data_IF_784253694505
#
_entry.id   IF_784253694505
#
_cell.length_a   1.000
_cell.length_b   1.000
_cell.length_c   1.000
_cell.angle_alpha   90.00
_cell.angle_beta   90.00
_cell.angle_gamma   90.00
#
_symmetry.space_group_name_H-M   'P 1'
#
loop_
_entity.id
_entity.type
_entity.pdbx_description
1 polymer ?
#
# COMPACT_ATOMS: atom_id res chain seq x y z
N UNK A 1 -18.19 0.56 -7.07
CA UNK A 1 -16.57 -0.11 -6.81
C UNK A 1 -16.04 -1.37 -7.22
N UNK A 2 -15.95 -1.90 -8.27
CA UNK A 2 -15.66 -2.88 -8.45
C UNK A 2 -15.77 -4.02 -7.28
N UNK A 3 -14.81 -3.99 -6.35
CA UNK A 3 -14.57 -4.50 -5.51
C UNK A 3 -15.85 -5.07 -4.11
N UNK A 4 -16.19 -3.48 -4.35
CA UNK A 4 -17.19 -3.29 -3.29
C UNK A 4 -18.20 -3.72 -3.78
N UNK A 5 -18.35 -3.54 -4.74
CA UNK A 5 -19.77 -4.40 -4.96
C UNK A 5 -19.81 -5.34 -5.68
N UNK A 6 -18.72 -6.50 -5.20
CA UNK A 6 -18.28 -7.74 -4.65
C UNK A 6 -18.53 -8.40 -3.65
N UNK A 7 -18.80 -7.33 -2.61
CA UNK A 7 -18.93 -7.52 -1.01
C UNK A 7 -16.97 -7.75 -0.37
N UNK A 8 -16.03 -6.88 -1.02
CA UNK A 8 -14.98 -6.77 -0.80
C UNK A 8 -15.09 -5.07 -0.31
N UNK A 9 -15.30 -4.81 0.75
CA UNK A 9 -15.31 -3.82 1.62
C UNK A 9 -14.50 -3.31 2.87
N UNK A 10 -13.66 -4.41 2.95
CA UNK A 10 -12.51 -4.58 3.60
C UNK A 10 -11.09 -3.73 3.27
N UNK A 11 -9.99 -2.95 3.53
CA UNK A 11 -9.37 -2.24 2.84
C UNK A 11 -8.73 -1.17 3.57
N UNK A 12 -7.58 -0.74 3.06
CA UNK A 12 -7.30 0.46 2.70
C UNK A 12 -7.62 1.71 1.83
N UNK A 13 -8.27 2.31 2.02
CA UNK A 13 -9.06 3.30 0.71
C UNK A 13 -8.07 4.73 0.17
N UNK A 14 -8.53 4.75 -1.12
CA UNK A 14 -6.99 5.51 -2.04
C UNK A 14 -6.55 6.25 -1.14
N UNK A 15 -5.10 6.56 -1.52
CA UNK A 15 -4.36 7.51 -0.63
C UNK A 15 -2.89 7.85 -2.09
N UNK A 16 -2.12 8.01 -1.53
CA UNK A 16 -1.03 8.23 -2.35
C UNK A 16 0.40 7.86 -1.20
N UNK A 17 1.40 6.73 -1.61
CA UNK A 17 2.37 6.99 -1.01
C UNK A 17 3.88 7.84 -0.73
N UNK A 18 4.32 8.34 0.15
CA UNK A 18 5.58 8.39 0.30
C UNK A 18 6.51 8.18 -0.80
N UNK A 19 7.05 6.81 -0.50
CA UNK A 19 7.95 6.32 -1.51
C UNK A 19 7.35 5.85 -2.50
N UNK A 20 8.20 5.74 -3.78
CA UNK A 20 7.62 5.68 -4.74
C UNK A 20 6.32 6.41 -5.68
N UNK A 21 6.00 7.98 -4.37
CA UNK A 21 4.63 8.56 -4.99
C UNK A 21 3.46 7.72 -5.63
N UNK A 22 3.14 6.62 -5.92
CA UNK A 22 2.28 6.13 -6.21
C UNK A 22 0.76 6.26 -5.72
N UNK A 23 -0.23 6.45 -6.53
CA UNK A 23 -1.67 6.26 -5.88
C UNK A 23 -1.54 5.08 -5.57
N UNK A 24 -2.55 4.57 -4.46
CA UNK A 24 -2.45 3.04 -3.91
C UNK A 24 -4.30 3.05 -3.54
N UNK A 25 -4.79 1.46 -3.83
CA UNK A 25 -6.08 1.09 -3.00
C UNK A 25 -5.84 -0.47 -2.78
N UNK A 26 -5.84 -0.43 -1.41
CA UNK A 26 -5.59 -2.10 -1.07
C UNK A 26 -7.19 -2.22 -0.82
N UNK A 27 -7.35 -3.98 -1.31
CA UNK A 27 -8.58 -4.36 -0.98
C UNK A 27 -8.19 -5.52 -0.43
N UNK A 28 -8.95 -5.95 1.41
CA UNK A 28 -8.17 -7.26 1.85
C UNK A 28 -8.88 -8.12 1.03
N UNK A 29 -8.22 -9.68 0.76
CA UNK A 29 -9.18 -10.93 0.56
C UNK A 29 -9.31 -11.60 1.78
N UNK A 30 -10.53 -12.64 1.58
CA UNK A 30 -11.03 -13.87 2.26
C UNK A 30 -10.33 -14.27 3.57
N UNK A 31 -8.68 -14.76 3.14
CA UNK A 31 -7.71 -15.40 3.73
C UNK A 31 -6.75 -14.06 4.58
N UNK A 32 -7.13 -12.85 4.47
CA UNK A 32 -6.22 -11.69 5.15
C UNK A 32 -5.49 -10.97 4.41
N UNK A 33 -4.92 -11.36 3.68
CA UNK A 33 -3.69 -10.72 2.47
C UNK A 33 -4.45 -9.51 1.73
N UNK A 34 -3.71 -8.71 1.52
CA UNK A 34 -3.71 -7.65 0.57
C UNK A 34 -3.49 -7.19 -0.67
N UNK A 35 -4.38 -7.03 -1.67
CA UNK A 35 -4.15 -7.03 -3.15
C UNK A 35 -4.01 -5.15 -3.27
N UNK A 36 -2.89 -4.74 -3.61
CA UNK A 36 -3.28 -3.27 -4.11
C UNK A 36 -3.40 -2.75 -5.69
N UNK A 37 -3.93 -2.11 -6.18
CA UNK A 37 -4.21 -1.76 -6.69
C UNK A 37 -3.61 -0.31 -6.95
N UNK A 38 -2.60 -0.03 -7.63
CA UNK A 38 -1.25 0.92 -8.16
C UNK A 38 -1.66 1.45 -9.14
N UNK A 39 -1.04 2.76 -9.22
CA UNK A 39 -0.71 3.76 -10.32
C UNK A 39 -0.19 4.85 -10.76
N UNK A 40 0.50 5.35 -10.87
CA UNK A 40 1.28 6.69 -11.52
C UNK A 40 2.79 6.67 -10.57
N UNK A 41 3.52 5.24 -10.22
CA UNK A 41 4.81 5.21 -9.55
C UNK A 41 5.69 6.07 -10.23
N UNK A 42 6.83 6.43 -9.58
CA UNK A 42 8.04 6.93 -10.18
C UNK A 42 8.71 5.65 -11.26
N UNK A 43 9.19 6.58 -12.03
CA UNK A 43 10.24 5.51 -12.98
C UNK A 43 11.51 6.00 -12.88
N UNK A 44 12.63 4.96 -11.84
CA UNK A 44 13.74 5.45 -12.29
C UNK A 44 14.51 4.68 -13.59
N UNK A 45 14.88 5.11 -14.41
CA UNK A 45 15.51 4.76 -15.55
C UNK A 45 16.92 3.99 -15.49
N UNK A 46 17.04 2.70 -16.22
CA UNK A 46 18.51 1.88 -16.02
C UNK A 46 20.05 2.80 -16.17
N UNK A 47 19.36 3.93 -16.80
CA UNK A 47 20.83 5.05 -16.52
C UNK A 47 20.96 5.92 -15.80
N UNK A 48 19.89 6.04 -15.07
CA UNK A 48 20.43 6.95 -13.91
C UNK A 48 20.69 6.81 -13.33
N UNK A 49 21.61 7.72 -12.52
CA UNK A 49 22.58 7.39 -11.57
C UNK A 49 21.23 8.13 -10.47
N UNK A 50 20.71 7.22 -9.67
CA UNK A 50 19.32 7.34 -8.64
C UNK A 50 20.04 7.43 -7.15
N UNK A 51 20.37 9.06 -6.71
CA UNK A 51 20.64 8.44 -5.35
C UNK A 51 19.52 8.00 -4.35
N UNK A 52 19.57 6.91 -3.85
CA UNK A 52 18.72 6.10 -3.10
C UNK A 52 18.54 7.35 -1.05
N UNK A 53 17.49 7.42 0.00
CA UNK A 53 17.69 7.75 0.60
C UNK A 53 17.11 6.96 1.98
N UNK A 54 17.37 7.13 3.28
CA UNK A 54 16.59 6.88 4.56
C UNK A 54 15.74 7.96 4.56
N UNK A 55 14.74 7.26 4.55
CA UNK A 55 13.38 8.44 5.16
C UNK A 55 13.00 7.76 6.93
N UNK A 56 12.17 8.79 7.47
CA UNK A 56 11.98 8.07 8.93
C UNK A 56 10.71 7.72 9.12
N UNK A 57 10.45 6.66 9.39
CA UNK A 57 9.13 5.74 9.75
C UNK A 57 8.06 6.30 9.80
N UNK A 58 7.90 8.02 10.52
CA UNK A 58 6.43 8.42 10.68
C UNK A 58 6.56 9.09 9.19
N UNK A 59 7.23 9.47 8.41
CA UNK A 59 7.15 9.89 7.57
C UNK A 59 7.34 9.34 6.16
N UNK A 60 7.77 8.05 6.31
CA UNK A 60 7.89 6.89 5.15
C UNK A 60 6.71 6.42 4.60
N UNK A 61 5.42 6.66 5.44
CA UNK A 61 3.90 5.42 4.72
C UNK A 61 2.84 6.12 3.97
N UNK A 62 2.99 7.04 3.98
CA UNK A 62 1.89 7.95 2.74
C UNK A 62 1.51 9.63 3.35
N UNK A 63 1.40 9.89 1.85
CA UNK A 63 1.01 11.86 2.11
C UNK A 63 -0.28 11.80 2.68
N UNK A 64 -1.34 11.41 2.19
CA UNK A 64 -2.40 11.43 2.22
C UNK A 64 -3.45 10.04 1.90
N UNK A 65 -4.15 10.08 2.73
CA UNK A 65 -5.12 9.08 2.32
C UNK A 65 -6.04 8.84 3.94
N UNK A 66 -7.08 7.87 3.98
CA UNK A 66 -7.48 7.53 5.30
C UNK A 66 -6.42 6.54 6.19
N UNK A 67 -6.79 6.68 7.24
CA UNK A 67 -6.17 5.76 8.17
C UNK A 67 -5.73 4.24 8.31
N UNK A 68 -5.01 4.08 8.07
CA UNK A 68 -4.70 2.29 7.31
C UNK A 68 -5.45 1.27 8.97
N UNK A 69 -6.01 0.31 8.21
CA UNK A 69 -6.83 -0.66 9.42
C UNK A 69 -5.34 -1.06 10.24
N UNK A 70 -5.67 -0.81 11.63
CA UNK A 70 -5.08 -1.28 12.64
C UNK A 70 -3.99 -2.60 12.73
N UNK A 71 -4.58 -3.73 11.72
CA UNK A 71 -3.75 -4.57 11.49
C UNK A 71 -3.41 -4.72 9.95
N UNK A 72 -3.22 -3.85 10.00
CA UNK A 72 -2.35 -3.45 8.43
C UNK A 72 -0.91 -4.30 8.03
N UNK A 73 -0.08 -4.47 9.14
CA UNK A 73 0.72 -4.57 8.66
C UNK A 73 1.04 -6.12 9.80
N UNK A 74 -0.03 -6.94 9.72
CA UNK A 74 0.15 -8.28 10.11
C UNK A 74 0.09 -9.11 8.85
N UNK A 75 0.71 -9.99 9.20
CA UNK A 75 1.05 -11.15 8.45
C UNK A 75 0.19 -12.83 8.91
N UNK A 76 -0.79 -12.63 8.21
CA UNK A 76 -2.02 -13.83 8.64
C UNK A 76 -1.83 -15.15 7.63
N UNK A 77 -0.29 -15.12 7.23
CA UNK A 77 -0.09 -16.17 6.22
C UNK A 77 1.04 -16.75 7.00
N UNK A 78 1.72 -16.52 7.93
CA UNK A 78 2.30 -17.33 8.84
C UNK A 78 2.37 -17.79 10.01
N UNK A 79 2.24 -18.80 10.54
CA UNK A 79 2.27 -20.18 11.44
C UNK A 79 2.21 -19.42 12.52
N UNK A 80 1.16 -19.16 13.40
CA UNK A 80 1.53 -18.76 14.71
C UNK A 80 2.27 -19.87 15.67
N UNK A 81 3.45 -19.84 15.64
CA UNK A 81 4.45 -20.87 16.57
C UNK A 81 3.61 -20.87 18.21
#
# INVERSE_FOLDING_TARGET
MQMADKGFSKGWGLGRHVLGSNFFHYVRDPWGSYSEYSSDIDYVSADHDWDAGDHAAEDAFYIWGPTPPDDFTVNYEEATD
#
